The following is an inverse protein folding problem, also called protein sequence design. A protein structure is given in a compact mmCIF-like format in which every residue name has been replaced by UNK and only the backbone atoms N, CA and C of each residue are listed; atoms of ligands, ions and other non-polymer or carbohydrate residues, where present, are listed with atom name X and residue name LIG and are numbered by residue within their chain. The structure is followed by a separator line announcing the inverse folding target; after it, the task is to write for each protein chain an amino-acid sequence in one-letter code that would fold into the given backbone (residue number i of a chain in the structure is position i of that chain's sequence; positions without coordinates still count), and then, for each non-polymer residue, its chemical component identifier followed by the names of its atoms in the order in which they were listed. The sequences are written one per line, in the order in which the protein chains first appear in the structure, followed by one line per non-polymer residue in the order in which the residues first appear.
data_IF_068368405054
#
_entry.id   IF_068368405054
#
_cell.length_a   1.000
_cell.length_b   1.000
_cell.length_c   1.000
_cell.angle_alpha   90.00
_cell.angle_beta   90.00
_cell.angle_gamma   90.00
#
_symmetry.space_group_name_H-M   'P 1'
#
loop_
_entity.id
_entity.type
_entity.pdbx_description
1 polymer ?
#
# COMPACT_ATOMS: atom_id res chain seq x y z
N UNK A 1 26.95 -4.42 -11.13
CA UNK A 1 25.76 -4.33 -10.74
C UNK A 1 24.97 -3.37 -12.05
N UNK A 2 23.62 -4.21 -12.01
CA UNK A 2 23.19 -4.04 -13.52
C UNK A 2 21.68 -3.14 -13.04
N UNK A 3 20.85 -2.48 -13.49
CA UNK A 3 20.26 -1.41 -13.23
C UNK A 3 18.87 -2.23 -13.14
N UNK A 4 18.75 -3.75 -13.62
CA UNK A 4 17.38 -4.26 -12.99
C UNK A 4 18.10 -4.63 -11.30
N UNK A 5 18.78 -5.25 -10.84
CA UNK A 5 19.12 -5.20 -9.39
C UNK A 5 19.17 -3.57 -8.34
N UNK A 6 18.72 -2.66 -9.06
CA UNK A 6 18.26 -1.30 -8.35
C UNK A 6 16.82 -1.38 -8.56
N UNK A 7 16.31 -1.99 -9.31
CA UNK A 7 14.51 -2.03 -9.33
C UNK A 7 13.90 -2.56 -9.14
N UNK A 8 12.71 -2.17 -9.11
CA UNK A 8 11.41 -3.35 -8.58
C UNK A 8 10.39 -2.64 -9.83
N UNK A 9 9.61 -3.59 -10.46
CA UNK A 9 8.13 -3.03 -10.97
C UNK A 9 7.33 -4.36 -10.66
N UNK A 10 5.85 -4.07 -9.65
CA UNK A 10 5.11 -4.96 -9.95
C UNK A 10 4.00 -4.57 -10.28
N UNK A 11 3.01 -5.68 -10.91
CA UNK A 11 1.89 -5.11 -11.47
C UNK A 11 0.50 -5.84 -10.35
N UNK A 12 -0.58 -5.85 -9.74
CA UNK A 12 -1.50 -6.91 -9.55
C UNK A 12 -2.86 -6.02 -9.59
N UNK A 13 -3.66 -6.91 -9.91
CA UNK A 13 -5.09 -6.33 -10.01
C UNK A 13 -5.66 -7.46 -9.00
N UNK A 14 -7.39 -7.01 -8.68
CA UNK A 14 -8.31 -7.79 -7.76
C UNK A 14 -9.19 -7.21 -8.48
N UNK A 15 -10.27 -7.53 -8.02
CA UNK A 15 -11.94 -7.81 -8.50
C UNK A 15 -12.25 -7.50 -7.17
N UNK A 16 -13.53 -6.79 -6.71
CA UNK A 16 -14.30 -6.51 -5.49
C UNK A 16 -15.54 -6.28 -5.58
N UNK A 17 -16.32 -7.42 -5.10
CA UNK A 17 -17.53 -7.07 -5.15
C UNK A 17 -18.69 -5.95 -4.60
N UNK A 18 -18.01 -4.88 -4.48
CA UNK A 18 -18.52 -3.28 -3.64
C UNK A 18 -18.08 -2.33 -4.55
N UNK A 19 -18.71 -1.22 -3.74
CA UNK A 19 -18.34 0.10 -4.58
C UNK A 19 -17.13 0.72 -4.72
N UNK A 20 -17.03 1.96 -5.81
CA UNK A 20 -15.41 2.17 -5.05
C UNK A 20 -15.14 2.98 -4.14
N UNK A 21 -16.21 3.97 -3.46
CA UNK A 21 -16.38 3.75 -2.15
C UNK A 21 -15.69 3.18 -1.28
N UNK A 22 -16.67 2.19 -1.06
CA UNK A 22 -15.95 0.78 0.59
C UNK A 22 -14.79 0.27 -0.11
N UNK A 23 -14.83 0.12 -1.18
CA UNK A 23 -13.23 -0.27 -1.39
C UNK A 23 -12.07 0.62 -1.24
N UNK A 24 -12.08 1.83 -1.58
CA UNK A 24 -11.33 3.30 -0.99
C UNK A 24 -11.21 2.93 0.32
N UNK A 25 -12.24 3.03 0.91
CA UNK A 25 -12.10 3.15 2.26
C UNK A 25 -11.32 1.99 2.74
N UNK A 26 -11.37 0.83 2.68
CA UNK A 26 -11.38 -0.32 3.26
C UNK A 26 -9.42 -0.42 2.93
N UNK A 27 -9.09 0.58 1.38
CA UNK A 27 -7.24 0.40 1.26
C UNK A 27 -7.12 1.77 2.42
N UNK A 28 -7.46 2.41 2.70
CA UNK A 28 -7.16 3.20 3.86
C UNK A 28 -7.30 3.09 5.37
N UNK A 29 -8.37 1.88 5.37
CA UNK A 29 -8.19 1.44 6.89
C UNK A 29 -7.12 0.37 6.88
N UNK A 30 -7.13 -0.37 5.54
CA UNK A 30 -5.86 -1.06 5.57
C UNK A 30 -4.30 -0.80 5.85
N UNK A 31 -4.38 0.42 5.72
CA UNK A 31 -2.94 0.85 5.58
C UNK A 31 -2.64 1.79 6.82
N UNK A 32 -3.78 2.32 7.38
CA UNK A 32 -3.79 2.75 8.98
C UNK A 32 -4.38 2.03 10.11
N UNK A 33 -5.38 2.03 10.51
CA UNK A 33 -5.45 1.35 11.74
C UNK A 33 -5.50 0.07 11.97
N UNK A 34 -5.91 -0.85 10.55
CA UNK A 34 -6.13 -2.44 10.14
C UNK A 34 -4.97 -2.86 9.68
N UNK A 35 -3.78 -2.04 9.68
CA UNK A 35 -2.76 -2.34 9.43
C UNK A 35 -2.08 -3.77 9.97
N UNK A 36 -1.63 -4.63 9.75
CA UNK A 36 -1.40 -5.87 10.39
C UNK A 36 0.16 -6.23 9.55
N UNK A 37 0.78 -6.70 10.41
CA UNK A 37 2.21 -7.97 9.98
C UNK A 37 1.63 -9.09 9.08
N UNK A 38 2.37 -9.85 8.12
CA UNK A 38 1.84 -10.92 7.63
C UNK A 38 1.70 -11.96 8.59
N UNK A 39 1.82 -12.27 9.67
CA UNK A 39 1.72 -13.00 10.86
C UNK A 39 0.28 -13.07 11.03
N UNK A 40 -0.51 -11.84 10.86
CA UNK A 40 -1.52 -11.36 11.79
C UNK A 40 -2.22 -10.37 12.09
N UNK A 41 -1.04 -10.14 13.17
CA UNK A 41 -0.58 -9.56 14.13
C UNK A 41 -1.18 -7.84 13.62
N UNK A 42 -1.74 -7.23 14.87
CA UNK A 42 -1.95 -5.91 14.42
C UNK A 42 -0.56 -5.12 14.63
N UNK A 43 -0.44 -4.01 13.69
CA UNK A 43 0.85 -3.01 12.97
C UNK A 43 -0.02 -2.08 12.80
N UNK A 44 -0.18 -1.08 14.17
CA UNK A 44 -1.40 0.07 13.38
C UNK A 44 -0.14 1.41 12.77
N UNK A 45 -0.79 1.67 12.16
CA UNK A 45 0.12 2.77 11.47
C UNK A 45 -0.68 4.11 11.45
N UNK A 46 -0.90 5.08 11.00
CA UNK A 46 -1.18 6.53 10.89
C UNK A 46 -1.07 6.81 9.30
N UNK A 47 -2.19 7.35 8.71
CA UNK A 47 -2.35 7.80 7.77
C UNK A 47 -2.91 8.88 7.64
N UNK A 48 -2.30 9.60 7.11
CA UNK A 48 -3.28 10.99 6.68
C UNK A 48 -3.23 11.38 4.99
N UNK A 49 -4.47 11.00 5.32
CA UNK A 49 -5.19 10.81 3.59
C UNK A 49 -5.39 12.34 2.81
N UNK A 50 -4.46 12.89 2.82
CA UNK A 50 -4.22 14.00 1.98
C UNK A 50 -2.94 14.28 1.03
N UNK A 51 -3.37 15.04 0.03
CA UNK A 51 -1.31 15.26 -0.66
C UNK A 51 -0.50 15.56 0.57
N UNK A 52 0.31 15.10 0.72
CA UNK A 52 1.71 15.36 1.54
C UNK A 52 1.45 14.54 2.79
N UNK A 53 0.29 14.31 2.74
CA UNK A 53 -0.01 13.48 4.09
C UNK A 53 1.15 12.38 4.38
N UNK A 54 1.48 12.10 5.46
CA UNK A 54 2.30 10.99 6.13
C UNK A 54 1.64 9.50 6.24
N UNK A 55 2.30 8.63 5.50
CA UNK A 55 2.44 7.32 6.14
C UNK A 55 3.41 6.46 7.18
N UNK A 56 2.77 6.48 8.35
CA UNK A 56 4.10 6.09 9.53
C UNK A 56 3.38 5.84 10.60
N UNK A 57 4.44 5.17 11.44
CA UNK A 57 4.40 4.47 12.25
C UNK A 57 4.78 5.03 13.64
N UNK A 58 3.73 5.00 14.34
CA UNK A 58 4.11 6.20 15.73
C UNK A 58 4.35 5.11 16.96
N UNK A 59 5.22 5.22 17.49
CA UNK A 59 6.01 4.72 18.65
C UNK A 59 5.91 5.52 20.02
N UNK A 60 5.55 6.62 20.06
CA UNK A 60 5.03 7.78 20.99
C UNK A 60 6.22 8.64 22.08
N UNK A 61 5.92 9.53 21.77
CA UNK A 61 7.54 10.25 22.58
C UNK A 61 7.96 11.08 21.19
N UNK A 62 7.23 11.34 20.30
CA UNK A 62 8.22 11.95 18.91
C UNK A 62 8.98 10.75 18.58
N UNK A 63 9.01 9.43 18.93
CA UNK A 63 10.07 8.67 17.91
C UNK A 63 8.86 7.92 16.85
N UNK A 64 9.15 7.30 16.13
CA UNK A 64 8.68 6.31 15.03
C UNK A 64 9.39 6.19 13.63
N UNK A 65 8.45 5.58 12.62
CA UNK A 65 8.94 5.46 11.47
C UNK A 65 8.30 5.63 10.46
N UNK A 66 8.76 6.66 9.49
CA UNK A 66 8.09 7.49 8.16
C UNK A 66 8.00 6.09 7.05
N UNK A 67 7.35 5.76 6.57
CA UNK A 67 6.70 5.01 5.52
C UNK A 67 7.24 5.73 4.26
N UNK A 68 6.21 6.58 3.92
CA UNK A 68 5.82 7.32 2.65
C UNK A 68 5.05 8.69 3.48
N UNK A 69 4.94 9.46 2.28
CA UNK A 69 3.71 10.34 1.67
C UNK A 69 3.23 10.09 0.51
N UNK A 70 1.67 10.79 0.87
CA UNK A 70 0.85 10.34 -0.39
C UNK A 70 1.18 11.51 -1.18
N UNK A 71 1.32 11.19 -2.23
CA UNK A 71 1.93 11.87 -3.67
C UNK A 71 0.25 12.61 -3.74
N UNK A 72 -0.34 11.40 -4.27
CA UNK A 72 -1.73 12.12 -5.04
C UNK A 72 -2.84 11.08 -4.45
N UNK A 73 -3.94 11.90 -4.29
CA UNK A 73 -4.91 11.12 -3.72
C UNK A 73 -6.16 11.69 -4.54
N UNK A 74 -7.27 11.25 -4.94
CA UNK A 74 -8.09 11.33 -5.49
C UNK A 74 -9.17 10.50 -5.34
N UNK A 75 -10.10 10.69 -4.34
CA UNK A 75 -11.62 9.74 -4.16
C UNK A 75 -12.72 9.55 -4.72
N UNK A 76 -12.89 8.30 -5.60
CA UNK A 76 -12.70 7.22 -4.60
C UNK A 76 -11.65 6.37 -5.55
N UNK A 77 -10.36 7.20 -6.71
CA UNK A 77 -10.27 6.40 -7.47
C UNK A 77 -8.97 6.12 -7.53
N UNK A 78 -8.02 7.13 -7.05
CA UNK A 78 -6.66 6.97 -6.98
C UNK A 78 -5.58 6.93 -5.45
N UNK A 79 -5.20 6.36 -5.06
CA UNK A 79 -4.38 6.69 -4.04
C UNK A 79 -2.89 6.32 -4.47
N UNK A 80 -1.76 7.42 -4.68
CA UNK A 80 -0.45 7.27 -4.73
C UNK A 80 0.20 7.75 -3.41
N UNK A 81 1.36 7.11 -2.82
CA UNK A 81 2.49 7.49 -2.18
C UNK A 81 3.70 6.99 -2.44
N UNK A 82 4.44 7.88 -2.09
CA UNK A 82 6.33 8.14 -2.11
C UNK A 82 6.99 7.48 -0.89
N UNK A 83 8.08 6.53 -1.30
CA UNK A 83 8.60 6.61 0.09
C UNK A 83 9.14 5.56 0.50
N UNK A 84 10.44 5.38 1.84
CA UNK A 84 11.53 3.80 1.41
C UNK A 84 10.19 2.92 2.47
N UNK A 85 8.55 2.77 2.72
CA UNK A 85 8.46 1.90 3.04
C UNK A 85 8.92 1.23 4.48
N UNK A 86 8.94 -0.02 4.66
CA UNK A 86 9.83 -0.24 6.14
C UNK A 86 11.25 -0.16 5.87
N UNK A 87 11.50 0.04 4.58
CA UNK A 87 13.39 -0.21 4.37
C UNK A 87 14.06 0.82 5.67
N UNK A 88 14.95 0.39 5.82
CA UNK A 88 15.89 1.29 6.40
C UNK A 88 17.33 1.32 5.86
N UNK A 89 17.32 1.06 4.50
CA UNK A 89 18.40 1.64 3.45
C UNK A 89 18.06 2.22 2.39
N UNK A 90 19.01 2.61 1.58
CA UNK A 90 18.55 3.69 0.63
C UNK A 90 18.12 3.01 -0.47
N UNK A 91 16.23 3.37 -0.42
CA UNK A 91 15.41 2.11 -1.13
C UNK A 91 14.30 3.64 -1.14
N UNK A 92 13.50 3.46 -2.32
CA UNK A 92 12.23 4.06 -2.72
C UNK A 92 11.59 4.06 -3.47
N UNK A 93 9.97 4.03 -2.89
CA UNK A 93 9.24 3.41 -3.75
C UNK A 93 8.12 4.14 -4.31
N UNK A 94 7.22 4.32 -5.36
CA UNK A 94 6.31 4.52 -5.87
C UNK A 94 5.55 3.64 -5.46
N UNK A 95 4.16 3.71 -4.93
CA UNK A 95 3.09 2.69 -4.54
C UNK A 95 1.52 3.48 -5.40
N UNK A 96 0.88 2.60 -6.38
CA UNK A 96 -0.28 3.11 -6.53
C UNK A 96 -1.73 1.87 -6.44
N UNK A 97 -2.30 2.77 -5.82
CA UNK A 97 -3.55 2.25 -6.27
C UNK A 97 -5.04 2.73 -7.39
N UNK A 98 -5.25 2.57 -8.07
CA UNK A 98 -5.94 3.07 -8.80
C UNK A 98 -7.40 2.18 -9.08
N UNK A 99 -8.28 2.52 -8.82
CA UNK A 99 -10.25 1.82 -8.41
C UNK A 99 -10.75 2.29 -9.69
N UNK A 100 -11.42 1.77 -10.11
CA UNK A 100 -12.71 1.71 -11.52
C UNK A 100 -13.87 0.87 -11.34
N UNK A 101 -14.70 1.55 -11.33
CA UNK A 101 -16.03 0.94 -11.46
C UNK A 101 -16.32 0.24 -12.99
N UNK A 102 -17.06 -1.09 -12.45
CA UNK A 102 -17.98 -1.51 -13.78
C UNK A 102 -19.14 -2.51 -12.74
N UNK A 103 -20.09 -1.76 -13.29
CA UNK A 103 -21.61 -2.59 -12.70
C UNK A 103 -21.57 -2.98 -11.12
N UNK A 104 -21.10 -1.65 -10.53
CA UNK A 104 -21.53 -1.47 -9.17
C UNK A 104 -20.13 -2.13 -8.58
N UNK A 105 -19.39 -2.82 -9.12
CA UNK A 105 -17.94 -3.49 -8.53
C UNK A 105 -16.96 -2.64 -8.97
N UNK A 106 -15.93 -3.37 -8.28
CA UNK A 106 -14.22 -2.41 -8.06
C UNK A 106 -13.13 -2.92 -8.49
N UNK A 107 -12.46 -2.82 -9.66
CA UNK A 107 -11.19 -3.50 -9.89
C UNK A 107 -10.27 -2.68 -9.37
N UNK A 108 -9.06 -2.97 -8.36
CA UNK A 108 -8.27 -2.21 -8.22
C UNK A 108 -6.99 -3.01 -8.69
N UNK A 109 -6.10 -1.69 -9.73
CA UNK A 109 -5.02 -2.06 -10.07
C UNK A 109 -4.05 -1.23 -9.73
N UNK A 110 -2.94 -2.61 -9.31
CA UNK A 110 -1.94 -2.16 -7.93
C UNK A 110 -1.18 -2.01 -8.50
N UNK A 111 0.40 -1.26 -7.90
CA UNK A 111 1.64 -1.19 -8.93
C UNK A 111 2.67 -0.35 -7.90
N UNK A 112 3.45 -1.37 -7.83
CA UNK A 112 4.35 -0.93 -6.78
C UNK A 112 6.08 -0.84 -8.06
N UNK A 113 6.38 0.48 -7.48
CA UNK A 113 7.87 0.64 -8.42
C UNK A 113 8.88 0.97 -7.48
N UNK A 114 10.00 0.42 -7.86
CA UNK A 114 10.93 1.18 -6.47
C UNK A 114 12.44 1.38 -7.76
N UNK A 115 13.31 2.07 -6.69
CA UNK A 115 14.58 2.39 -7.18
C UNK A 115 15.64 2.41 -5.72
N UNK A 116 16.78 1.53 -5.77
CA UNK A 116 17.74 1.56 -4.64
C UNK A 116 17.94 -0.09 -4.32
N UNK A 117 19.01 -0.50 -3.67
CA UNK A 117 19.51 -1.22 -3.18
C UNK A 117 18.66 -2.33 -2.30
N UNK A 118 18.06 -3.31 -3.03
CA UNK A 118 16.78 -4.46 -2.87
C UNK A 118 17.39 -5.63 -2.18
N UNK A 119 17.15 -5.38 -0.82
CA UNK A 119 18.15 -7.16 -0.16
C UNK A 119 17.08 -8.16 -0.84
N UNK A 120 17.52 -9.22 -1.05
CA UNK A 120 17.35 -10.78 -2.05
C UNK A 120 15.66 -11.04 -1.16
N UNK A 121 15.81 -10.91 0.53
CA UNK A 121 14.67 -11.78 0.84
C UNK A 121 13.67 -10.17 0.62
N UNK A 122 13.75 -9.34 0.56
CA UNK A 122 12.69 -8.02 0.33
C UNK A 122 12.11 -8.63 -1.18
N UNK A 123 12.98 -8.34 -2.00
CA UNK A 123 12.61 -9.14 -3.48
C UNK A 123 11.65 -10.00 -3.81
N UNK A 124 11.72 -11.17 -3.11
CA UNK A 124 11.61 -12.91 -3.04
C UNK A 124 9.84 -12.24 -2.42
N UNK A 125 9.93 -11.87 -1.35
CA UNK A 125 8.42 -11.85 -0.55
C UNK A 125 7.48 -10.50 -1.13
N UNK A 126 8.21 -9.86 -1.37
CA UNK A 126 7.60 -8.36 -1.63
C UNK A 126 6.00 -9.11 -2.53
N UNK A 127 6.16 -9.46 -3.71
CA UNK A 127 4.85 -9.61 -4.55
C UNK A 127 3.50 -10.64 -3.65
N UNK A 128 4.11 -11.49 -3.13
CA UNK A 128 3.06 -12.06 -2.14
C UNK A 128 2.83 -11.56 -1.04
N UNK A 129 3.47 -10.00 -0.47
CA UNK A 129 3.12 -9.31 0.42
C UNK A 129 1.88 -8.81 0.22
N UNK A 130 2.19 -8.19 -0.90
CA UNK A 130 1.08 -7.11 -1.59
C UNK A 130 -0.35 -7.53 -2.09
N UNK A 131 -0.22 -9.35 -2.46
CA UNK A 131 -1.45 -10.16 -2.68
C UNK A 131 -2.30 -10.46 -1.31
N UNK A 132 -1.47 -10.16 -0.56
CA UNK A 132 -2.43 -10.55 0.64
C UNK A 132 -2.86 -9.26 1.68
N UNK A 133 -1.85 -8.01 0.97
CA UNK A 133 -2.85 -6.98 1.54
C UNK A 133 -4.18 -6.67 0.94
N UNK A 134 -3.95 -6.87 -1.02
CA UNK A 134 -5.04 -6.53 -1.11
C UNK A 134 -6.42 -7.23 -1.36
N UNK A 135 -5.94 -9.00 -0.43
CA UNK A 135 -7.38 -9.77 -0.29
C UNK A 135 -7.94 -9.39 1.07
N UNK A 136 -7.03 -8.84 2.02
CA UNK A 136 -7.59 -8.34 3.33
C UNK A 136 -8.30 -6.78 3.02
N UNK A 137 -7.80 -6.47 1.86
CA UNK A 137 -8.35 -4.99 1.22
C UNK A 137 -10.07 -5.79 0.85
N UNK A 138 -9.91 -7.05 -0.34
CA UNK A 138 -10.85 -7.32 -1.00
C UNK A 138 -12.25 -7.89 0.58
N UNK A 139 -11.77 -8.59 1.45
CA UNK A 139 -12.46 -9.38 1.99
C UNK A 139 -13.20 -7.97 3.36
N UNK A 140 -12.21 -7.11 3.47
CA UNK A 140 -12.79 -5.72 4.48
C UNK A 140 -14.03 -4.91 3.52
N UNK A 141 -13.66 -4.87 2.36
CA UNK A 141 -14.71 -3.91 1.63
C UNK A 141 -15.92 -4.87 0.96
N UNK A 142 -15.84 -6.58 1.25
CA UNK A 142 -17.04 -7.15 0.81
C UNK A 142 -17.89 -7.83 2.01
N UNK A 143 -17.45 -7.32 3.43
CA UNK A 143 -17.98 -7.31 4.68
C UNK A 143 -19.20 -6.88 4.49
N UNK A 144 -20.25 -7.60 5.07
CA UNK A 144 -21.35 -6.83 5.87
C UNK A 144 -21.88 -6.44 6.87
#
# INVERSE_FOLDING_TARGET
MKLDDLTLDLEQHIDIKATPEKAFAAVLHRLGKGNTRPDGQSLEMLLEPKAGGRWYRDLGDNNGHLWAHVQAIKRPTLLEFTGPLFASYPFVSNVQYRLTEKDGATTIAFRHTALGFIQEDHRKGVNQGWASILERVRKAAEAR
#
